data_IF_063117140952
#
_entry.id   IF_063117140952
#
_cell.length_a   1.000
_cell.length_b   1.000
_cell.length_c   1.000
_cell.angle_alpha   90.00
_cell.angle_beta   90.00
_cell.angle_gamma   90.00
#
_symmetry.space_group_name_H-M   'P 1'
#
loop_
_entity.id
_entity.type
_entity.pdbx_description
1 polymer ?
#
# COMPACT_ATOMS: atom_id res chain seq x y z
N UNK A 1 0.21 -37.94 60.23
CA UNK A 1 -0.42 -36.32 59.59
C UNK A 1 -0.18 -36.63 58.34
N UNK A 2 -1.23 -36.76 57.62
CA UNK A 2 -1.77 -36.22 56.35
C UNK A 2 -1.52 -34.95 55.83
N UNK A 3 -0.84 -34.60 54.80
CA UNK A 3 -0.75 -33.37 54.03
C UNK A 3 -1.85 -33.33 52.85
N UNK A 4 -2.96 -32.66 52.77
CA UNK A 4 -4.00 -32.63 51.61
C UNK A 4 -3.15 -31.54 50.57
N UNK A 5 -3.26 -32.29 49.90
CA UNK A 5 -2.64 -31.35 48.42
C UNK A 5 -3.83 -30.54 47.74
N UNK A 6 -4.22 -29.50 47.95
CA UNK A 6 -5.11 -28.57 47.21
C UNK A 6 -4.90 -28.57 46.17
N UNK A 7 -5.46 -29.29 44.96
CA UNK A 7 -4.92 -28.76 43.35
C UNK A 7 -6.59 -27.11 43.42
N UNK A 8 -5.89 -26.45 43.27
CA UNK A 8 -6.15 -25.21 42.57
C UNK A 8 -6.68 -25.50 41.57
N UNK A 9 -8.09 -25.48 40.91
CA UNK A 9 -8.69 -25.12 39.98
C UNK A 9 -8.83 -24.10 39.94
N UNK A 10 -7.85 -23.21 39.22
CA UNK A 10 -8.21 -22.48 38.39
C UNK A 10 -8.94 -22.32 37.30
N UNK A 11 -10.04 -21.87 37.46
CA UNK A 11 -11.31 -21.35 36.42
C UNK A 11 -11.08 -20.24 35.30
N UNK A 12 -10.63 -20.58 33.99
CA UNK A 12 -10.24 -19.46 32.62
C UNK A 12 -11.58 -18.29 33.11
N UNK A 13 -11.19 -17.36 33.11
CA UNK A 13 -11.34 -15.76 33.24
C UNK A 13 -12.64 -15.91 32.09
N UNK A 14 -14.06 -15.87 32.60
CA UNK A 14 -14.98 -16.13 31.55
C UNK A 14 -14.64 -14.47 31.09
N UNK A 15 -14.11 -14.02 29.84
CA UNK A 15 -14.02 -12.27 29.51
C UNK A 15 -15.28 -11.89 28.91
N UNK A 16 -15.89 -11.06 29.20
CA UNK A 16 -17.28 -10.39 29.57
C UNK A 16 -17.62 -9.97 27.70
N UNK A 17 -18.63 -10.33 27.06
CA UNK A 17 -18.66 -9.82 25.46
C UNK A 17 -18.32 -8.35 25.44
N UNK A 18 -17.75 -7.94 24.28
CA UNK A 18 -17.51 -6.27 24.15
C UNK A 18 -18.74 -5.93 23.78
N UNK A 19 -18.89 -4.47 24.36
CA UNK A 19 -19.65 -3.55 24.05
C UNK A 19 -19.96 -3.17 22.41
N UNK A 20 -21.12 -2.75 21.97
CA UNK A 20 -21.08 -2.48 20.54
C UNK A 20 -20.01 -1.13 20.39
N UNK A 21 -19.55 0.06 20.98
CA UNK A 21 -18.57 0.48 21.03
C UNK A 21 -17.67 0.08 20.96
N UNK A 22 -17.02 -0.48 21.68
CA UNK A 22 -15.82 -1.15 21.87
C UNK A 22 -15.38 -1.99 20.54
N UNK A 23 -16.02 -2.55 19.94
CA UNK A 23 -16.27 -3.58 18.38
C UNK A 23 -15.56 -2.68 17.64
N UNK A 24 -16.25 -1.15 17.36
CA UNK A 24 -16.56 -0.66 16.87
C UNK A 24 -15.18 0.95 16.73
N UNK A 25 -14.31 0.62 18.22
CA UNK A 25 -13.71 1.42 18.45
C UNK A 25 -12.21 0.43 18.02
N UNK A 26 -12.14 -0.90 18.13
CA UNK A 26 -11.56 -1.93 18.14
C UNK A 26 -11.33 -2.08 16.24
N UNK A 27 -12.08 -1.60 15.62
CA UNK A 27 -12.15 -2.07 14.41
C UNK A 27 -10.92 -1.14 13.60
N UNK A 28 -10.62 -2.45 12.87
CA UNK A 28 -9.12 -2.09 11.60
C UNK A 28 -9.57 -2.29 10.35
N UNK A 29 -9.34 -1.40 9.52
CA UNK A 29 -9.75 -1.22 8.04
C UNK A 29 -8.01 -2.34 7.76
N UNK A 30 -8.10 -2.91 6.44
CA UNK A 30 -6.61 -3.38 5.96
C UNK A 30 -5.84 -2.50 5.38
N UNK A 31 -6.35 -0.91 4.67
CA UNK A 31 -5.41 -0.35 4.60
C UNK A 31 -4.46 1.10 5.31
N UNK A 32 -3.63 1.38 5.11
CA UNK A 32 -2.82 2.60 6.02
C UNK A 32 -2.81 3.54 4.93
N UNK A 33 -3.01 4.55 5.62
CA UNK A 33 -2.69 6.30 5.23
C UNK A 33 -1.61 6.76 5.04
N UNK A 34 -1.19 7.10 3.97
CA UNK A 34 -0.04 8.12 3.90
C UNK A 34 -0.83 9.59 4.00
N UNK A 35 -0.30 10.31 4.80
CA UNK A 35 -0.71 11.91 4.83
C UNK A 35 0.16 12.98 4.55
N UNK A 36 0.21 13.65 3.92
CA UNK A 36 1.11 14.69 3.48
C UNK A 36 1.28 15.67 4.60
N UNK A 37 2.61 16.58 4.56
CA UNK A 37 2.97 17.49 5.43
C UNK A 37 1.60 18.24 6.36
N UNK A 38 0.30 18.72 5.58
CA UNK A 38 -0.45 19.26 5.68
C UNK A 38 -1.56 18.08 6.72
N UNK A 39 -1.45 17.29 6.64
CA UNK A 39 -2.32 16.57 7.16
C UNK A 39 -3.26 15.59 6.02
N UNK A 40 -2.89 16.11 5.06
CA UNK A 40 -4.33 15.53 3.80
C UNK A 40 -3.83 14.18 3.35
N UNK A 41 -4.59 13.21 2.87
CA UNK A 41 -4.38 11.80 2.44
C UNK A 41 -3.87 12.14 1.02
N UNK A 42 -3.00 11.61 0.65
CA UNK A 42 -2.12 11.16 -0.64
C UNK A 42 -1.82 9.90 -1.02
N UNK A 43 -1.88 9.05 -0.11
CA UNK A 43 -1.89 7.53 -0.66
C UNK A 43 -2.97 6.51 0.78
N UNK A 44 -3.22 5.77 -0.32
CA UNK A 44 -3.67 4.07 0.85
C UNK A 44 -3.60 3.36 -0.01
N UNK A 45 -2.84 2.26 1.17
CA UNK A 45 -2.07 1.23 0.61
C UNK A 45 -2.50 0.43 1.35
N UNK A 46 -2.86 -0.94 0.95
CA UNK A 46 -3.10 -2.00 1.90
C UNK A 46 -1.81 -2.83 2.43
N UNK A 47 -1.89 -3.23 3.92
CA UNK A 47 -0.92 -3.21 4.51
C UNK A 47 -1.12 -4.70 5.53
N UNK A 48 -2.16 -5.01 5.50
CA UNK A 48 -3.14 -6.26 5.72
C UNK A 48 -3.69 -7.41 4.63
N UNK A 49 -2.64 -8.42 4.39
CA UNK A 49 -3.07 -9.30 3.08
C UNK A 49 -3.83 -10.50 3.63
N UNK A 50 -4.10 -10.76 5.22
CA UNK A 50 -4.77 -11.69 5.61
C UNK A 50 -6.11 -11.67 5.33
N UNK A 51 -6.92 -10.22 5.79
CA UNK A 51 -8.10 -10.02 5.24
C UNK A 51 -8.27 -8.95 4.43
N UNK A 52 -9.21 -8.49 3.77
CA UNK A 52 -9.44 -7.35 2.66
C UNK A 52 -10.74 -6.88 3.80
N UNK A 53 -10.65 -5.64 4.33
CA UNK A 53 -11.70 -4.74 5.39
C UNK A 53 -11.29 -3.12 5.16
N UNK A 54 -12.33 -2.38 4.47
CA UNK A 54 -12.99 -1.34 4.49
C UNK A 54 -13.78 -0.54 5.64
N UNK A 55 -13.95 0.49 5.67
CA UNK A 55 -14.63 1.35 6.41
C UNK A 55 -15.84 0.61 7.05
N UNK A 56 -16.10 0.92 8.47
CA UNK A 56 -17.77 0.47 9.02
C UNK A 56 -18.44 1.01 8.53
N UNK A 57 -19.77 0.93 8.20
CA UNK A 57 -20.46 1.58 7.67
C UNK A 57 -21.80 1.10 8.45
N UNK A 58 -22.21 2.09 8.86
CA UNK A 58 -23.41 2.09 9.51
C UNK A 58 -24.33 1.56 8.52
N UNK A 59 -25.60 0.65 9.39
CA UNK A 59 -26.74 0.02 9.03
C UNK A 59 -27.89 0.86 8.21
N UNK A 60 -27.37 2.11 8.62
CA UNK A 60 -29.13 2.92 7.11
C UNK A 60 -27.99 3.76 6.36
N UNK A 61 -27.09 3.04 6.10
CA UNK A 61 -26.37 3.10 4.80
C UNK A 61 -26.16 1.91 4.18
N UNK A 62 -26.61 1.05 4.80
CA UNK A 62 -26.81 -0.26 3.93
C UNK A 62 -27.98 -0.62 3.32
N UNK A 63 -28.02 -1.10 2.03
CA UNK A 63 -29.10 -1.65 1.32
C UNK A 63 -30.31 -2.42 2.23
N UNK A 64 -31.56 -1.90 2.54
CA UNK A 64 -32.53 -2.27 2.81
C UNK A 64 -32.50 -3.58 1.99
N UNK A 65 -32.15 -3.98 1.04
CA UNK A 65 -32.57 -5.08 -0.12
C UNK A 65 -31.54 -5.91 0.72
N UNK A 66 -30.78 -5.36 1.16
CA UNK A 66 -29.44 -6.40 1.56
C UNK A 66 -29.88 -6.82 3.27
N UNK A 67 -30.05 -6.27 3.80
CA UNK A 67 -30.97 -6.05 5.24
C UNK A 67 -31.84 -7.23 5.66
N UNK A 68 -32.89 -7.47 4.60
CA UNK A 68 -33.53 -8.41 4.13
C UNK A 68 -33.18 -9.45 3.91
N UNK A 69 -32.24 -9.36 2.81
CA UNK A 69 -32.03 -10.86 2.53
C UNK A 69 -31.21 -11.47 3.31
N UNK A 70 -30.41 -11.12 4.01
CA UNK A 70 -29.36 -11.44 5.56
C UNK A 70 -29.94 -12.44 6.22
N UNK A 71 -31.01 -11.54 6.76
CA UNK A 71 -32.18 -12.09 7.82
C UNK A 71 -32.90 -13.14 7.24
N UNK A 72 -33.20 -13.26 5.78
CA UNK A 72 -33.87 -14.22 5.43
C UNK A 72 -33.14 -15.50 5.26
N UNK A 73 -32.19 -15.50 5.05
CA UNK A 73 -30.94 -16.55 4.71
C UNK A 73 -30.50 -17.17 5.94
N UNK A 74 -30.19 -16.33 6.77
CA UNK A 74 -29.38 -16.80 8.04
C UNK A 74 -30.36 -17.11 9.34
N UNK A 75 -31.70 -16.16 9.69
CA UNK A 75 -32.11 -15.96 10.42
C UNK A 75 -33.44 -15.29 10.45
N UNK A 76 -34.16 -15.91 10.12
CA UNK A 76 -35.33 -15.73 9.24
C UNK A 76 -36.84 -14.71 10.73
N UNK A 77 -36.35 -15.19 11.56
CA UNK A 77 -36.63 -14.28 12.98
C UNK A 77 -35.82 -13.65 14.10
N UNK A 78 -35.19 -13.31 13.47
CA UNK A 78 -33.92 -12.58 14.25
C UNK A 78 -34.78 -11.50 14.99
N UNK A 79 -35.49 -10.01 14.54
CA UNK A 79 -36.31 -9.48 15.28
C UNK A 79 -37.23 -9.91 16.52
N UNK A 80 -37.45 -11.55 16.44
CA UNK A 80 -38.10 -11.81 17.38
C UNK A 80 -38.18 -12.58 18.53
N UNK A 81 -36.28 -12.57 18.37
CA UNK A 81 -36.12 -13.63 19.34
C UNK A 81 -34.66 -13.01 20.43
N UNK A 82 -34.41 -13.18 21.72
CA UNK A 82 -32.95 -12.75 22.23
C UNK A 82 -32.13 -13.34 22.18
N UNK A 83 -31.50 -13.39 20.90
CA UNK A 83 -30.30 -14.33 20.69
C UNK A 83 -30.35 -15.73 20.48
N UNK A 84 -31.18 -16.28 20.40
CA UNK A 84 -31.13 -18.10 20.02
C UNK A 84 -32.81 -18.50 19.67
N UNK A 85 -33.06 -18.91 18.11
CA UNK A 85 -34.31 -19.01 17.75
C UNK A 85 -34.47 -20.56 18.00
N UNK A 86 -35.37 -20.49 19.59
CA UNK A 86 -35.64 -22.08 20.16
C UNK A 86 -36.47 -22.88 19.18
N UNK A 87 -37.37 -22.26 17.99
CA UNK A 87 -38.19 -22.79 17.73
C UNK A 87 -37.57 -23.45 16.14
N UNK A 88 -36.45 -22.49 15.98
CA UNK A 88 -35.69 -22.90 14.41
C UNK A 88 -34.14 -24.25 15.67
N UNK A 89 -34.47 -24.05 16.83
CA UNK A 89 -33.37 -25.16 17.16
C UNK A 89 -34.46 -26.36 17.70
N UNK A 90 -35.33 -26.55 17.77
CA UNK A 90 -36.50 -27.67 18.02
C UNK A 90 -36.63 -28.21 16.41
N UNK A 91 -37.12 -27.57 15.97
CA UNK A 91 -37.14 -27.87 14.35
C UNK A 91 -35.92 -28.25 13.49
N UNK A 92 -34.63 -28.11 13.78
CA UNK A 92 -33.35 -28.38 13.58
C UNK A 92 -32.93 -29.91 14.23
N UNK A 93 -33.13 -29.57 15.27
CA UNK A 93 -33.02 -31.27 16.40
C UNK A 93 -34.12 -32.65 15.96
N UNK A 94 -35.23 -31.90 15.25
CA UNK A 94 -36.17 -33.19 14.64
C UNK A 94 -35.67 -33.49 13.52
N UNK A 95 -35.47 -32.52 12.76
CA UNK A 95 -34.95 -32.58 11.11
C UNK A 95 -33.84 -33.95 11.20
N UNK A 96 -32.67 -33.22 12.20
CA UNK A 96 -31.04 -34.23 12.57
C UNK A 96 -31.39 -35.84 12.77
N UNK A 97 -32.79 -35.90 13.45
CA UNK A 97 -32.83 -37.05 14.13
C UNK A 97 -33.45 -38.14 12.84
N UNK A 98 -34.01 -37.52 11.78
CA UNK A 98 -35.24 -38.00 10.82
C UNK A 98 -34.37 -37.97 9.51
N UNK A 99 -33.41 -36.90 9.39
CA UNK A 99 -32.63 -36.96 8.07
C UNK A 99 -31.27 -36.77 8.45
N UNK A 100 -30.34 -37.39 7.59
CA UNK A 100 -28.87 -37.16 7.54
C UNK A 100 -28.16 -35.84 7.38
N UNK A 101 -28.53 -34.74 8.25
CA UNK A 101 -28.14 -33.45 7.95
C UNK A 101 -28.83 -32.06 7.32
N UNK A 102 -29.05 -31.03 7.86
CA UNK A 102 -29.10 -29.69 7.96
C UNK A 102 -28.29 -28.84 9.24
N UNK A 103 -27.12 -28.58 8.43
CA UNK A 103 -26.66 -27.61 9.15
C UNK A 103 -27.53 -26.41 9.41
N UNK A 104 -28.45 -25.58 10.17
CA UNK A 104 -29.45 -24.91 9.93
C UNK A 104 -29.66 -23.75 11.34
N UNK A 105 -29.30 -24.09 12.60
CA UNK A 105 -29.48 -23.62 13.73
C UNK A 105 -29.10 -22.54 14.20
N UNK A 106 -28.18 -21.75 13.58
CA UNK A 106 -27.17 -21.12 14.61
C UNK A 106 -27.51 -19.28 13.90
N UNK A 107 -28.09 -18.96 14.64
CA UNK A 107 -28.98 -17.21 14.71
C UNK A 107 -27.68 -16.10 14.35
N UNK A 108 -28.38 -15.41 13.66
CA UNK A 108 -27.07 -14.08 13.68
C UNK A 108 -26.21 -13.62 15.04
N UNK A 109 -26.83 -13.65 15.95
CA UNK A 109 -26.14 -13.47 17.01
C UNK A 109 -25.21 -14.62 17.41
N UNK A 110 -25.40 -15.49 17.10
CA UNK A 110 -24.10 -16.79 17.77
C UNK A 110 -23.37 -16.66 16.44
N UNK A 111 -23.47 -16.61 15.45
CA UNK A 111 -22.73 -16.05 14.21
C UNK A 111 -21.57 -14.87 14.53
N UNK A 112 -22.46 -13.84 14.96
CA UNK A 112 -21.10 -12.70 15.28
C UNK A 112 -20.80 -13.00 16.65
N UNK A 113 -21.17 -13.41 17.93
CA UNK A 113 -20.72 -14.13 18.93
C UNK A 113 -19.29 -14.98 18.43
N UNK A 114 -19.26 -16.05 17.39
CA UNK A 114 -17.86 -16.97 17.10
C UNK A 114 -17.19 -15.83 16.27
N UNK A 115 -17.87 -14.90 15.65
CA UNK A 115 -16.83 -13.64 15.28
C UNK A 115 -15.62 -12.70 15.87
N UNK A 116 -16.64 -12.53 17.55
CA UNK A 116 -15.69 -11.47 17.85
C UNK A 116 -14.60 -12.10 19.28
N UNK A 117 -15.20 -13.43 19.76
CA UNK A 117 -14.41 -14.51 20.05
C UNK A 117 -13.83 -15.58 19.53
N UNK A 118 -12.57 -15.18 19.24
CA UNK A 118 -11.76 -16.65 18.69
C UNK A 118 -11.87 -17.82 19.35
N UNK A 119 -12.38 -18.22 20.61
CA UNK A 119 -12.27 -19.21 21.46
C UNK A 119 -13.33 -19.93 21.15
N UNK A 120 -14.44 -19.33 20.70
CA UNK A 120 -15.70 -19.55 20.22
C UNK A 120 -15.81 -20.47 18.90
N UNK A 121 -14.76 -20.51 17.92
CA UNK A 121 -14.53 -20.74 17.08
C UNK A 121 -13.61 -22.01 16.90
N UNK A 122 -14.34 -23.04 15.79
CA UNK A 122 -14.04 -24.65 16.21
C UNK A 122 -12.99 -24.71 16.18
N UNK A 123 -11.78 -24.94 16.72
CA UNK A 123 -9.86 -25.69 16.84
C UNK A 123 -10.68 -26.67 15.43
N UNK A 124 -10.01 -26.42 14.28
CA UNK A 124 -10.18 -27.82 13.26
C UNK A 124 -10.96 -28.92 13.38
N UNK A 125 -12.32 -28.86 12.99
CA UNK A 125 -12.57 -30.12 13.25
C UNK A 125 -14.23 -29.79 13.10
N UNK A 126 -15.13 -30.86 13.75
CA UNK A 126 -16.84 -30.49 13.77
C UNK A 126 -17.08 -29.77 15.24
N UNK A 127 -17.69 -28.80 14.94
CA UNK A 127 -18.13 -28.27 15.99
C UNK A 127 -18.72 -28.71 17.35
N UNK A 128 -17.86 -28.96 18.96
CA UNK A 128 -18.08 -30.02 19.73
C UNK A 128 -19.69 -29.15 20.49
N UNK A 129 -20.68 -30.45 20.87
CA UNK A 129 -22.18 -29.88 21.51
C UNK A 129 -21.51 -28.88 22.65
N UNK A 130 -20.34 -28.50 23.04
CA UNK A 130 -20.27 -27.87 24.04
C UNK A 130 -19.17 -26.15 24.16
N UNK A 131 -18.73 -26.21 22.36
CA UNK A 131 -18.92 -25.20 22.17
C UNK A 131 -20.19 -24.28 21.48
N UNK A 132 -21.09 -25.13 20.74
CA UNK A 132 -22.44 -25.11 21.01
C UNK A 132 -23.27 -23.97 21.86
N UNK A 133 -22.60 -24.93 22.78
CA UNK A 133 -23.38 -23.95 24.21
C UNK A 133 -22.82 -22.43 24.67
N UNK A 134 -21.34 -22.69 24.35
CA UNK A 134 -20.70 -21.46 24.71
C UNK A 134 -21.65 -20.50 23.78
N UNK A 135 -21.56 -20.60 22.27
CA UNK A 135 -21.93 -19.69 21.40
C UNK A 135 -23.31 -19.32 21.99
N UNK A 136 -24.54 -19.60 22.56
CA UNK A 136 -25.35 -19.65 22.87
C UNK A 136 -25.65 -18.82 24.05
N UNK A 137 -24.61 -19.08 25.05
CA UNK A 137 -24.72 -18.54 26.53
C UNK A 137 -24.12 -16.78 25.97
N UNK A 138 -22.95 -16.89 24.68
CA UNK A 138 -22.35 -15.72 24.36
C UNK A 138 -23.45 -14.64 23.49
N UNK A 139 -24.22 -15.62 22.67
CA UNK A 139 -25.48 -14.74 21.88
C UNK A 139 -26.38 -14.00 23.04
N UNK A 140 -26.73 -14.76 23.93
CA UNK A 140 -27.68 -13.94 24.60
C UNK A 140 -27.43 -13.41 25.54
N UNK A 141 -25.69 -12.82 26.11
CA UNK A 141 -24.87 -12.20 26.30
C UNK A 141 -24.42 -10.67 25.91
N UNK A 142 -24.79 -10.99 24.29
CA UNK A 142 -24.65 -10.13 23.58
C UNK A 142 -26.23 -8.84 23.27
N UNK A 143 -26.76 -9.55 23.49
CA UNK A 143 -28.31 -9.40 23.28
C UNK A 143 -28.90 -8.47 24.64
N UNK A 144 -28.06 -8.65 25.74
CA UNK A 144 -28.41 -8.17 27.13
C UNK A 144 -27.84 -6.79 26.83
N UNK A 145 -26.50 -6.48 26.06
CA UNK A 145 -26.03 -4.91 25.98
C UNK A 145 -26.43 -4.35 24.92
N UNK A 146 -26.66 -5.49 23.86
CA UNK A 146 -26.94 -4.50 22.21
C UNK A 146 -27.84 -4.64 21.70
N UNK A 147 -28.38 -3.39 20.85
CA UNK A 147 -30.11 -3.53 20.27
C UNK A 147 -29.47 -4.79 18.80
N UNK A 148 -30.93 -5.21 18.47
CA UNK A 148 -30.92 -5.55 17.03
C UNK A 148 -30.20 -4.72 16.12
N UNK A 149 -30.25 -4.00 16.08
CA UNK A 149 -29.66 -3.12 14.76
C UNK A 149 -28.47 -2.93 15.09
N UNK A 150 -27.47 -2.84 16.19
CA UNK A 150 -26.37 -2.81 16.54
C UNK A 150 -25.34 -4.56 15.98
N UNK A 151 -26.32 -4.87 16.88
CA UNK A 151 -26.13 -7.17 16.57
C UNK A 151 -25.88 -7.06 14.48
N UNK A 152 -26.61 -6.52 14.01
CA UNK A 152 -26.78 -6.54 12.21
C UNK A 152 -25.61 -5.93 12.00
N UNK A 153 -25.62 -4.14 12.17
CA UNK A 153 -24.77 -3.90 11.57
C UNK A 153 -23.11 -4.27 11.75
N UNK A 154 -22.95 -4.88 13.33
CA UNK A 154 -21.49 -5.67 13.03
C UNK A 154 -21.44 -6.58 12.78
N UNK A 155 -22.59 -7.41 12.53
CA UNK A 155 -22.39 -8.64 11.81
C UNK A 155 -22.07 -8.81 10.70
N UNK A 156 -22.51 -7.18 9.82
CA UNK A 156 -22.50 -7.18 8.38
C UNK A 156 -21.25 -6.46 7.85
N UNK A 157 -20.44 -6.05 8.97
CA UNK A 157 -19.54 -5.49 9.05
C UNK A 157 -18.20 -6.14 9.15
N UNK A 158 -18.32 -7.41 9.65
CA UNK A 158 -17.10 -8.73 10.30
C UNK A 158 -17.57 -9.81 9.69
N UNK A 159 -18.78 -10.62 8.90
CA UNK A 159 -18.87 -11.36 8.52
C UNK A 159 -17.91 -11.36 7.05
N UNK A 160 -17.33 -12.53 6.87
CA UNK A 160 -16.66 -13.11 5.67
C UNK A 160 -17.72 -13.60 4.10
N UNK A 161 -17.38 -12.44 3.38
CA UNK A 161 -18.36 -12.98 2.14
C UNK A 161 -17.80 -13.89 1.22
N UNK A 162 -16.48 -13.77 0.68
CA UNK A 162 -15.66 -14.43 0.30
C UNK A 162 -14.35 -14.32 0.04
N UNK A 163 -13.27 -14.99 0.13
CA UNK A 163 -12.00 -15.46 0.15
C UNK A 163 -11.42 -14.81 1.24
N UNK A 164 -10.85 -13.42 1.01
CA UNK A 164 -10.04 -12.81 2.31
C UNK A 164 -11.06 -11.66 2.13
N UNK A 165 -12.50 -11.29 1.25
CA UNK A 165 -13.43 -10.00 1.83
C UNK A 165 -14.25 -10.53 3.13
N UNK A 166 -14.24 -9.02 3.76
CA UNK A 166 -15.00 -8.99 5.24
C UNK A 166 -15.65 -7.53 5.50
N UNK A 167 -16.94 -8.00 5.67
CA UNK A 167 -17.90 -7.14 6.00
C UNK A 167 -18.25 -6.45 4.60
N UNK A 168 -19.26 -5.55 5.06
CA UNK A 168 -20.29 -5.30 3.70
C UNK A 168 -19.19 -4.30 2.65
N UNK A 169 -18.76 -3.18 3.26
CA UNK A 169 -17.97 -2.18 2.12
C UNK A 169 -17.01 -2.87 1.75
N UNK A 170 -16.34 -3.94 2.30
CA UNK A 170 -15.16 -4.52 1.14
C UNK A 170 -15.69 -5.81 0.08
N UNK A 171 -16.93 -5.88 0.50
CA UNK A 171 -17.76 -6.80 -0.59
C UNK A 171 -18.64 -6.16 -1.63
N UNK A 172 -19.16 -5.29 -1.00
CA UNK A 172 -19.97 -4.15 -2.41
C UNK A 172 -19.02 -3.62 -3.04
N UNK A 173 -17.90 -3.19 -2.80
CA UNK A 173 -16.71 -2.36 -3.45
C UNK A 173 -16.11 -3.51 -4.36
N UNK A 174 -15.68 -4.83 -4.10
CA UNK A 174 -14.68 -5.68 -4.47
C UNK A 174 -15.67 -6.44 -5.18
N UNK A 175 -16.73 -6.99 -5.50
CA UNK A 175 -17.33 -8.09 -5.85
C UNK A 175 -18.74 -7.02 -7.12
N UNK A 176 -19.03 -5.89 -6.63
CA UNK A 176 -19.74 -5.13 -7.66
C UNK A 176 -19.70 -3.92 -8.06
N UNK A 177 -18.52 -3.13 -7.28
CA UNK A 177 -17.94 -1.67 -7.78
C UNK A 177 -18.90 -0.83 -7.36
N UNK A 178 -19.97 -1.04 -6.12
CA UNK A 178 -20.40 -0.21 -5.53
C UNK A 178 -20.66 0.18 -3.95
N UNK A 179 -21.35 1.40 -3.26
CA UNK A 179 -21.01 1.44 -2.01
C UNK A 179 -22.12 0.00 -1.54
N UNK A 180 -22.31 0.08 -0.20
CA UNK A 180 -23.60 -0.32 0.69
C UNK A 180 -24.22 -0.53 0.23
N UNK A 181 -25.18 0.96 0.10
CA UNK A 181 -26.08 1.34 0.13
C UNK A 181 -26.84 1.40 -1.33
N UNK A 182 -26.03 1.35 -2.63
CA UNK A 182 -25.98 0.77 -3.60
C UNK A 182 -26.51 -0.99 -4.32
N UNK A 183 -26.37 -1.42 -3.22
CA UNK A 183 -26.70 -3.19 -3.70
C UNK A 183 -28.20 -3.15 -3.96
N UNK A 184 -28.75 -3.74 -5.14
CA UNK A 184 -29.99 -4.10 -5.74
C UNK A 184 -30.11 -5.19 -5.04
N UNK A 185 -31.24 -6.01 -5.78
CA UNK A 185 -32.13 -7.26 -5.11
C UNK A 185 -31.39 -8.34 -5.24
N UNK A 186 -30.89 -8.36 -6.37
CA UNK A 186 -29.53 -9.85 -6.96
C UNK A 186 -28.77 -10.07 -6.15
N UNK A 187 -27.90 -8.23 -6.17
CA UNK A 187 -26.58 -8.47 -5.76
C UNK A 187 -26.72 -8.80 -3.83
N UNK A 188 -27.57 -8.47 -3.02
CA UNK A 188 -28.13 -8.48 -2.09
C UNK A 188 -28.08 -10.22 -1.73
N UNK A 189 -28.88 -10.78 -2.73
CA UNK A 189 -29.30 -12.20 -2.86
C UNK A 189 -27.96 -13.14 -2.70
N UNK A 190 -27.40 -12.62 -3.64
CA UNK A 190 -25.96 -13.02 -3.77
C UNK A 190 -24.82 -13.00 -2.46
N UNK A 191 -24.75 -11.92 -1.82
CA UNK A 191 -24.49 -11.60 -1.24
C UNK A 191 -24.50 -12.53 0.21
N UNK A 192 -26.02 -12.48 0.52
CA UNK A 192 -26.77 -12.92 1.72
C UNK A 192 -26.23 -14.55 1.51
N UNK A 193 -26.10 -15.10 0.15
CA UNK A 193 -26.40 -16.73 -0.66
C UNK A 193 -24.33 -16.35 0.11
N UNK A 194 -23.76 -16.04 -0.11
CA UNK A 194 -22.71 -16.76 0.14
C UNK A 194 -22.02 -16.10 1.33
N UNK A 195 -22.27 -16.04 2.74
CA UNK A 195 -22.34 -15.44 4.12
C UNK A 195 -21.98 -16.72 4.56
N UNK A 196 -23.13 -17.35 4.55
CA UNK A 196 -23.23 -18.79 4.78
C UNK A 196 -22.07 -20.37 4.44
N UNK A 197 -21.59 -19.92 2.98
CA UNK A 197 -20.87 -20.73 2.63
C UNK A 197 -19.85 -19.85 1.70
N UNK A 198 -18.36 -18.96 2.41
CA UNK A 198 -17.77 -17.91 1.29
C UNK A 198 -17.32 -18.74 0.48
N UNK A 199 -16.85 -19.65 0.30
CA UNK A 199 -16.00 -20.62 -0.72
C UNK A 199 -17.31 -21.72 -1.26
N UNK A 200 -18.07 -21.46 -1.70
CA UNK A 200 -19.09 -22.02 -2.10
C UNK A 200 -18.49 -21.89 -3.93
N UNK A 201 -18.85 -22.95 -4.81
CA UNK A 201 -18.97 -23.14 -6.15
C UNK A 201 -19.89 -21.97 -7.03
N UNK A 202 -20.01 -21.50 -7.89
CA UNK A 202 -20.96 -20.74 -8.72
C UNK A 202 -22.25 -21.34 -8.96
N UNK A 203 -22.48 -22.23 -9.07
CA UNK A 203 -23.47 -23.02 -9.13
C UNK A 203 -24.40 -23.47 -7.90
N UNK A 204 -23.68 -23.46 -6.35
CA UNK A 204 -24.48 -23.51 -4.91
C UNK A 204 -24.92 -22.48 -4.41
N UNK A 205 -24.03 -20.91 -4.78
CA UNK A 205 -24.30 -19.84 -4.15
C UNK A 205 -25.37 -19.22 -5.27
N UNK A 206 -25.19 -19.41 -6.63
CA UNK A 206 -26.63 -18.94 -7.42
C UNK A 206 -27.91 -19.80 -7.29
N UNK A 207 -27.19 -20.92 -7.21
CA UNK A 207 -28.94 -21.90 -6.91
C UNK A 207 -29.27 -21.27 -5.32
N UNK A 208 -28.21 -21.21 -4.35
CA UNK A 208 -29.50 -20.46 -2.91
C UNK A 208 -29.73 -19.19 -3.10
N UNK A 209 -29.27 -18.10 -4.03
CA UNK A 209 -29.83 -16.86 -4.30
C UNK A 209 -31.07 -17.49 -5.01
N UNK A 210 -31.18 -18.07 -5.78
CA UNK A 210 -32.81 -17.91 -6.43
C UNK A 210 -33.67 -18.87 -5.43
N UNK A 211 -33.36 -19.62 -4.22
CA UNK A 211 -34.14 -19.97 -3.40
C UNK A 211 -34.22 -19.30 -3.04
N UNK A 212 -33.69 -17.80 -2.27
CA UNK A 212 -34.11 -17.09 -1.22
C UNK A 212 -34.52 -15.95 -2.24
N UNK A 213 -34.41 -16.08 -3.54
CA UNK A 213 -35.48 -15.24 -4.28
C UNK A 213 -37.01 -15.40 -4.16
N UNK A 214 -37.12 -16.68 -4.02
CA UNK A 214 -38.51 -17.14 -4.38
C UNK A 214 -39.23 -16.98 -3.09
N UNK A 215 -38.10 -17.65 -1.98
CA UNK A 215 -38.96 -17.28 -0.28
C UNK A 215 -39.32 -16.15 0.05
N UNK A 216 -38.73 -14.73 -0.72
CA UNK A 216 -38.76 -13.37 -0.50
C UNK A 216 -39.50 -12.81 -1.36
N UNK A 217 -40.17 -14.05 -2.77
CA UNK A 217 -41.06 -13.22 -3.79
C UNK A 217 -40.77 -12.06 -3.97
N UNK A 218 -39.46 -11.83 -4.30
CA UNK A 218 -38.58 -10.78 -5.16
C UNK A 218 -38.78 -11.06 -6.98
N UNK A 219 -38.76 -9.92 -7.32
CA UNK A 219 -39.46 -10.34 -9.07
C UNK A 219 -37.67 -10.65 -9.38
N UNK A 220 -36.82 -11.02 -9.50
CA UNK A 220 -35.63 -11.48 -9.99
C UNK A 220 -35.15 -12.63 -10.39
N UNK A 221 -34.94 -12.12 -11.87
CA UNK A 221 -35.04 -13.33 -13.08
C UNK A 221 -33.74 -14.55 -12.44
N UNK A 222 -33.50 -15.81 -12.55
CA UNK A 222 -32.62 -16.55 -12.84
C UNK A 222 -31.62 -15.95 -13.40
N UNK A 223 -31.47 -15.87 -14.81
CA UNK A 223 -30.72 -14.97 -15.49
C UNK A 223 -30.16 -13.72 -15.34
N UNK A 224 -30.72 -12.94 -14.15
CA UNK A 224 -29.78 -11.53 -13.33
C UNK A 224 -28.81 -11.94 -12.07
N UNK A 225 -29.55 -13.20 -11.64
CA UNK A 225 -28.88 -14.07 -10.38
C UNK A 225 -27.64 -14.43 -10.98
N UNK A 226 -27.89 -14.73 -11.85
CA UNK A 226 -26.23 -15.73 -12.86
C UNK A 226 -25.60 -14.78 -13.72
N UNK A 227 -25.73 -13.30 -14.48
CA UNK A 227 -25.18 -12.33 -14.64
C UNK A 227 -24.20 -11.98 -13.51
N UNK A 228 -24.97 -11.70 -12.69
CA UNK A 228 -24.25 -11.55 -11.31
C UNK A 228 -23.59 -11.89 -10.83
N UNK A 229 -23.68 -13.95 -10.77
CA UNK A 229 -23.01 -14.10 -10.11
C UNK A 229 -21.46 -14.46 -11.03
N UNK A 230 -21.80 -14.44 -11.91
CA UNK A 230 -20.62 -14.12 -12.58
C UNK A 230 -19.66 -13.34 -12.36
N UNK A 231 -19.87 -11.77 -12.40
CA UNK A 231 -19.07 -10.83 -11.48
C UNK A 231 -18.70 -11.33 -10.49
N UNK A 232 -19.21 -11.70 -9.65
CA UNK A 232 -18.59 -12.52 -8.01
C UNK A 232 -17.32 -13.73 -8.46
N UNK A 233 -17.57 -14.32 -9.83
CA UNK A 233 -16.83 -15.07 -10.35
C UNK A 233 -15.39 -14.48 -10.59
N UNK A 234 -15.16 -13.57 -11.70
CA UNK A 234 -14.71 -12.98 -12.43
C UNK A 234 -13.46 -12.22 -11.17
N UNK A 235 -13.54 -12.28 -10.26
CA UNK A 235 -12.56 -12.23 -9.33
C UNK A 235 -12.62 -10.67 -8.37
N UNK A 236 -11.66 -10.30 -7.29
CA UNK A 236 -11.61 -8.90 -7.03
C UNK A 236 -11.50 -7.79 -8.56
N UNK A 237 -12.12 -7.34 -8.72
CA UNK A 237 -11.66 -5.86 -9.51
C UNK A 237 -11.86 -4.62 -8.31
N UNK A 238 -10.44 -4.57 -8.00
CA UNK A 238 -10.46 -3.98 -7.24
C UNK A 238 -9.81 -2.68 -7.34
N UNK A 239 -10.31 -1.97 -7.73
CA UNK A 239 -10.15 -0.60 -8.01
C UNK A 239 -8.95 0.29 -7.32
N UNK A 240 -8.28 0.21 -7.96
CA UNK A 240 -6.66 1.17 -7.00
C UNK A 240 -7.57 1.73 -5.83
N UNK A 241 -6.87 1.81 -4.95
CA UNK A 241 -6.82 2.89 -3.89
C UNK A 241 -7.20 4.28 -4.08
N UNK A 242 -8.18 4.60 -3.21
CA UNK A 242 -9.01 5.92 -4.15
C UNK A 242 -7.91 7.14 -4.18
N UNK A 243 -7.06 6.49 -3.58
CA UNK A 243 -6.34 7.99 -3.74
C UNK A 243 -4.68 7.15 -3.74
N UNK A 244 -3.93 7.50 -5.18
CA UNK A 244 -2.47 6.90 -5.56
C UNK A 244 -1.42 7.95 -6.17
N UNK A 245 -1.23 9.16 -5.11
CA UNK A 245 -0.65 10.31 -5.62
C UNK A 245 1.19 9.80 -5.39
N UNK A 246 1.46 9.16 -4.54
CA UNK A 246 2.65 9.17 -3.92
C UNK A 246 3.33 7.61 -3.57
N UNK A 247 3.13 6.82 -4.66
CA UNK A 247 2.98 4.71 -4.13
C UNK A 247 4.48 4.29 -3.58
N UNK A 248 5.54 5.17 -4.25
CA UNK A 248 6.69 4.83 -3.67
C UNK A 248 7.04 5.03 -2.53
N UNK A 249 7.27 6.47 -1.64
CA UNK A 249 6.97 6.61 -0.52
C UNK A 249 5.90 6.06 0.52
N UNK A 250 4.93 5.21 0.02
CA UNK A 250 3.90 4.95 0.84
C UNK A 250 4.08 3.71 1.07
N UNK A 251 5.03 2.86 0.06
CA UNK A 251 5.76 1.51 -0.04
C UNK A 251 6.49 1.53 1.20
N UNK A 252 7.74 2.77 0.92
CA UNK A 252 8.80 2.94 1.87
C UNK A 252 8.20 3.53 3.31
N UNK A 253 7.26 3.70 3.75
CA UNK A 253 6.92 4.12 4.74
C UNK A 253 6.08 3.79 5.80
N UNK A 254 4.77 2.90 4.95
CA UNK A 254 3.83 2.01 5.45
C UNK A 254 4.28 0.72 5.85
N UNK A 255 5.65 0.27 5.31
CA UNK A 255 6.04 -0.83 5.15
C UNK A 255 5.87 -1.31 6.51
N UNK A 256 5.80 -2.58 6.85
CA UNK A 256 5.69 -3.19 8.84
C UNK A 256 5.00 -2.16 9.67
N UNK A 257 4.01 -1.13 9.15
CA UNK A 257 2.98 -0.40 9.71
C UNK A 257 1.88 -1.39 10.22
N UNK A 258 1.38 -1.55 11.63
CA UNK A 258 0.16 -1.99 11.74
C UNK A 258 -1.09 -1.53 10.93
N UNK A 259 -1.94 -2.11 10.33
CA UNK A 259 -3.39 -2.03 9.39
C UNK A 259 -3.76 -1.59 10.22
N UNK A 260 -4.85 -0.01 9.10
CA UNK A 260 -5.25 1.23 9.74
C UNK A 260 -4.31 1.92 10.15
N UNK A 261 -3.14 2.03 9.83
CA UNK A 261 -2.23 3.35 10.24
C UNK A 261 -2.21 4.32 9.08
N UNK A 262 -1.90 5.30 10.39
CA UNK A 262 -1.89 6.77 9.46
C UNK A 262 -0.43 7.77 9.48
N UNK A 263 0.19 7.64 8.74
CA UNK A 263 1.50 7.96 8.73
C UNK A 263 1.68 9.64 8.01
N UNK A 264 1.92 10.83 8.60
CA UNK A 264 2.19 11.67 8.19
C UNK A 264 4.11 12.04 7.26
N UNK A 265 4.30 12.44 5.88
CA UNK A 265 5.18 12.53 5.78
C UNK A 265 5.93 13.65 5.63
N UNK A 266 6.74 14.16 4.83
CA UNK A 266 7.13 15.48 4.51
C UNK A 266 6.33 15.93 3.17
N UNK A 267 5.93 15.52 2.28
CA UNK A 267 5.90 15.64 1.40
C UNK A 267 4.54 16.36 1.13
N UNK A 268 4.35 17.51 0.28
CA UNK A 268 4.02 18.47 -0.02
C UNK A 268 2.44 17.58 -1.09
N UNK A 269 1.05 17.98 -0.72
CA UNK A 269 0.22 17.52 -1.72
C UNK A 269 0.22 18.23 -3.04
N UNK A 270 0.25 19.45 -3.07
CA UNK A 270 0.17 20.59 -4.02
C UNK A 270 1.68 20.67 -4.64
N UNK A 271 2.26 20.54 -4.17
CA UNK A 271 4.13 20.53 -5.23
C UNK A 271 3.78 18.92 -5.65
N UNK A 272 3.59 17.80 -4.89
CA UNK A 272 3.55 16.36 -5.21
C UNK A 272 2.24 15.97 -6.80
N UNK A 273 1.32 17.01 -6.57
CA UNK A 273 0.17 16.73 -7.95
C UNK A 273 1.05 17.35 -9.37
N UNK A 274 1.62 18.75 -8.52
CA UNK A 274 2.00 19.27 -10.00
C UNK A 274 3.17 18.92 -10.59
N UNK A 275 4.72 18.39 -9.75
CA UNK A 275 5.19 17.77 -10.45
C UNK A 275 4.78 16.72 -10.87
N UNK A 276 4.38 15.57 -10.52
CA UNK A 276 3.41 14.63 -11.13
C UNK A 276 2.97 14.79 -12.71
N UNK A 277 1.47 15.88 -12.71
CA UNK A 277 1.42 16.45 -13.58
C UNK A 277 1.69 17.35 -15.06
N UNK A 278 3.22 17.70 -14.76
CA UNK A 278 4.60 18.22 -15.36
C UNK A 278 4.62 17.35 -16.03
N UNK A 279 5.16 16.07 -15.06
CA UNK A 279 6.34 15.24 -15.77
C UNK A 279 5.32 14.24 -16.56
N UNK A 280 4.40 14.05 -16.59
CA UNK A 280 3.30 13.16 -17.33
C UNK A 280 3.21 14.04 -19.07
N UNK A 281 2.79 14.76 -18.70
CA UNK A 281 2.67 16.23 -19.60
C UNK A 281 3.90 15.93 -20.65
N UNK A 282 5.33 16.47 -20.17
CA UNK A 282 6.00 16.55 -20.67
C UNK A 282 6.84 15.04 -21.12
N UNK A 283 6.38 13.97 -20.99
CA UNK A 283 6.52 12.38 -21.38
C UNK A 283 5.77 12.30 -22.55
N UNK A 284 4.90 12.58 -22.44
CA UNK A 284 3.58 12.70 -23.46
C UNK A 284 4.17 12.72 -24.82
N UNK A 285 4.76 13.36 -25.36
CA UNK A 285 5.50 13.78 -26.88
C UNK A 285 6.41 12.87 -27.18
N UNK A 286 7.61 12.31 -26.31
CA UNK A 286 8.63 11.48 -26.01
C UNK A 286 8.18 10.46 -26.57
N UNK A 287 7.12 9.45 -25.96
CA UNK A 287 6.49 8.00 -25.74
C UNK A 287 6.62 7.62 -27.78
N UNK A 288 6.89 8.47 -28.39
CA UNK A 288 7.13 8.54 -30.21
C UNK A 288 8.78 7.84 -30.21
N UNK A 289 9.72 8.42 -28.91
CA UNK A 289 10.85 7.92 -29.06
C UNK A 289 11.49 7.15 -28.42
N UNK A 290 10.12 5.91 -27.75
CA UNK A 290 10.54 5.16 -27.28
C UNK A 290 10.60 5.59 -25.38
N UNK A 291 10.74 6.68 -25.19
CA UNK A 291 10.58 7.24 -23.96
C UNK A 291 9.36 6.89 -22.76
N UNK A 292 9.71 6.01 -22.10
CA UNK A 292 8.42 5.30 -21.21
C UNK A 292 8.07 5.33 -20.04
N UNK A 293 9.64 6.15 -19.14
CA UNK A 293 9.77 6.15 -18.29
C UNK A 293 10.26 7.54 -17.81
N UNK A 294 10.02 8.52 -16.67
CA UNK A 294 10.86 9.50 -15.92
C UNK A 294 10.39 9.64 -14.37
N UNK A 295 11.10 10.24 -13.42
CA UNK A 295 11.74 11.16 -12.36
C UNK A 295 11.82 12.24 -12.35
N UNK A 296 11.24 12.21 -10.74
CA UNK A 296 11.33 13.84 -10.41
C UNK A 296 11.21 13.96 -8.91
N UNK A 297 12.30 15.07 -8.32
CA UNK A 297 12.61 14.80 -6.78
C UNK A 297 13.01 16.30 -6.19
N UNK A 298 11.79 17.03 -5.96
CA UNK A 298 11.65 18.36 -5.03
C UNK A 298 12.37 17.92 -3.45
N UNK A 299 13.14 18.87 -3.24
CA UNK A 299 13.96 18.82 -1.52
C UNK A 299 13.59 20.19 -1.31
N UNK A 300 13.64 20.51 -0.09
CA UNK A 300 14.33 21.82 0.42
C UNK A 300 15.43 22.02 1.08
N UNK A 301 16.14 23.11 0.32
CA UNK A 301 18.06 22.96 0.60
C UNK A 301 18.22 22.90 1.83
N UNK A 302 17.63 23.83 2.46
CA UNK A 302 18.12 24.40 3.85
C UNK A 302 17.90 22.96 4.92
N UNK A 303 16.58 22.33 5.17
CA UNK A 303 16.42 20.84 6.06
C UNK A 303 16.48 19.53 5.65
N UNK A 304 16.99 19.51 3.84
CA UNK A 304 16.61 17.75 2.96
C UNK A 304 15.08 17.63 2.91
N UNK A 305 14.00 18.19 3.55
CA UNK A 305 12.62 17.20 3.78
C UNK A 305 12.66 17.28 1.91
N UNK A 306 11.81 16.46 1.66
CA UNK A 306 11.76 16.17 0.48
C UNK A 306 10.02 16.50 0.27
N UNK A 307 9.96 17.39 -1.19
CA UNK A 307 8.22 17.89 -0.90
C UNK A 307 7.84 17.02 -2.08
N UNK A 308 8.31 17.07 -2.92
CA UNK A 308 7.56 15.68 -4.00
C UNK A 308 8.56 14.53 -4.40
N UNK A 309 8.24 13.41 -4.83
CA UNK A 309 8.78 12.48 -5.11
C UNK A 309 8.11 11.86 -6.01
N UNK A 310 8.67 12.01 -6.90
CA UNK A 310 7.52 11.33 -8.39
C UNK A 310 8.38 10.02 -8.99
N UNK A 311 8.01 9.11 -9.79
CA UNK A 311 8.33 8.48 -10.60
C UNK A 311 7.54 7.80 -11.33
N UNK A 312 7.61 8.33 -12.55
CA UNK A 312 6.33 7.91 -13.83
C UNK A 312 6.87 6.86 -14.51
N UNK A 313 5.85 6.03 -14.78
CA UNK A 313 5.68 4.91 -15.85
C UNK A 313 4.36 5.20 -17.12
N UNK A 314 4.62 5.45 -18.34
CA UNK A 314 4.15 5.47 -19.42
C UNK A 314 2.84 3.86 -19.05
N UNK A 315 3.63 2.66 -18.64
CA UNK A 315 2.71 1.47 -17.99
C UNK A 315 2.39 1.63 -17.13
N UNK A 316 1.01 1.80 -17.34
CA UNK A 316 0.30 1.66 -15.56
C UNK A 316 0.56 0.43 -14.81
N UNK A 317 0.78 -0.80 -15.35
CA UNK A 317 1.22 -1.85 -14.66
C UNK A 317 2.41 -1.93 -14.04
N UNK A 318 3.37 -1.39 -14.55
CA UNK A 318 4.81 -0.62 -14.05
C UNK A 318 4.89 0.55 -13.12
N UNK A 319 3.92 1.23 -13.22
CA UNK A 319 3.84 2.67 -12.60
C UNK A 319 4.32 2.58 -11.55
N UNK A 320 3.42 1.69 -11.00
CA UNK A 320 4.13 1.26 -8.98
C UNK A 320 5.10 0.89 -8.75
N UNK A 321 5.37 -0.03 -9.38
CA UNK A 321 7.04 -0.76 -8.95
C UNK A 321 8.02 -0.15 -9.64
N UNK A 322 8.28 0.75 -10.89
CA UNK A 322 9.50 1.08 -11.57
C UNK A 322 9.84 2.75 -10.33
N UNK A 323 10.72 2.36 -9.53
CA UNK A 323 11.19 3.88 -9.14
C UNK A 323 12.32 4.18 -9.35
N UNK A 324 11.93 5.04 -10.30
CA UNK A 324 13.23 5.72 -11.32
C UNK A 324 13.79 7.09 -10.52
N UNK A 325 13.55 7.24 -9.00
CA UNK A 325 13.89 7.76 -7.86
C UNK A 325 15.53 7.34 -7.29
N UNK A 326 15.02 5.86 -6.71
CA UNK A 326 15.94 5.30 -6.60
C UNK A 326 17.05 4.15 -7.30
N UNK A 327 16.41 4.27 -8.82
CA UNK A 327 17.03 3.13 -9.61
C UNK A 327 18.23 3.70 -10.36
N UNK A 328 19.49 3.05 -10.28
CA UNK A 328 20.80 3.80 -10.73
C UNK A 328 20.91 3.80 -12.19
N UNK A 329 20.90 4.87 -12.61
CA UNK A 329 21.93 5.14 -14.14
C UNK A 329 22.92 5.83 -14.14
N UNK A 330 23.64 5.92 -14.96
CA UNK A 330 24.79 7.29 -15.88
C UNK A 330 24.47 8.11 -15.29
N UNK A 331 25.43 8.81 -14.27
CA UNK A 331 24.88 10.08 -13.87
C UNK A 331 25.15 11.24 -14.94
N UNK A 332 26.42 10.99 -15.93
CA UNK A 332 26.59 11.64 -17.76
C UNK A 332 27.37 12.59 -16.83
N UNK A 333 27.39 13.84 -16.79
CA UNK A 333 27.69 15.23 -16.98
C UNK A 333 27.61 15.78 -15.65
N UNK A 334 26.04 15.34 -15.27
CA UNK A 334 26.02 16.04 -13.39
C UNK A 334 26.64 16.17 -12.66
N UNK A 335 28.09 15.07 -12.44
CA UNK A 335 29.02 15.13 -11.47
C UNK A 335 30.18 16.08 -11.47
N UNK A 336 30.15 16.69 -13.12
CA UNK A 336 31.35 17.71 -13.32
C UNK A 336 31.40 18.81 -11.86
N UNK A 337 30.12 19.57 -11.53
CA UNK A 337 30.18 20.23 -10.63
C UNK A 337 30.39 20.25 -9.27
N UNK A 338 30.25 18.78 -8.91
CA UNK A 338 31.18 17.99 -7.49
C UNK A 338 32.59 18.16 -7.87
N UNK A 339 33.24 17.45 -9.07
CA UNK A 339 34.48 17.58 -9.70
C UNK A 339 35.60 18.97 -9.47
N UNK A 340 34.58 19.70 -10.44
CA UNK A 340 35.04 21.23 -10.16
C UNK A 340 34.73 22.03 -9.09
N UNK A 341 33.80 21.64 -8.08
CA UNK A 341 33.71 21.90 -6.63
C UNK A 341 35.30 21.63 -5.80
N UNK A 342 35.64 20.46 -6.12
CA UNK A 342 36.63 20.03 -5.31
C UNK A 342 37.87 20.54 -5.42
N UNK A 343 38.33 20.93 -6.84
CA UNK A 343 39.66 21.37 -7.06
C UNK A 343 39.55 22.90 -7.31
N UNK A 344 38.37 23.47 -6.57
CA UNK A 344 38.00 24.93 -6.42
C UNK A 344 38.35 24.96 -5.13
N UNK A 345 37.85 24.07 -4.05
CA UNK A 345 38.15 23.77 -2.65
C UNK A 345 39.60 23.58 -2.35
N UNK A 346 40.24 22.71 -3.00
CA UNK A 346 41.90 22.54 -3.24
C UNK A 346 42.62 23.75 -3.15
N UNK A 347 41.67 24.74 -3.88
CA UNK A 347 42.46 26.29 -4.41
C UNK A 347 43.75 25.71 -5.91
N UNK A 348 42.78 24.29 -6.47
CA UNK A 348 44.31 24.39 -7.56
C UNK A 348 43.83 25.09 -8.92
N UNK A 349 42.47 25.66 -8.99
CA UNK A 349 41.99 26.45 -10.17
C UNK A 349 40.96 27.20 -9.24
N UNK A 350 40.85 28.02 -9.78
CA UNK A 350 39.84 29.15 -10.18
C UNK A 350 38.87 29.53 -11.25
N UNK A 351 37.98 30.13 -11.12
CA UNK A 351 36.99 30.56 -12.07
C UNK A 351 37.31 30.86 -13.06
N UNK A 352 38.62 31.80 -13.15
CA UNK A 352 39.25 32.13 -14.44
C UNK A 352 40.49 31.33 -14.97
N UNK A 353 40.81 30.52 -14.51
CA UNK A 353 42.20 29.58 -14.73
C UNK A 353 41.47 29.21 -16.17
N UNK A 354 42.91 28.85 -17.03
CA UNK A 354 42.47 28.39 -18.65
C UNK A 354 42.44 26.58 -18.17
N UNK A 355 41.88 25.78 -19.09
CA UNK A 355 42.02 25.05 -19.00
C UNK A 355 42.12 24.28 -20.68
N UNK A 356 43.08 23.61 -21.11
CA UNK A 356 43.27 22.80 -22.12
C UNK A 356 42.24 22.45 -23.12
N UNK A 357 41.14 22.40 -23.93
CA UNK A 357 40.42 21.83 -24.91
C UNK A 357 40.91 21.43 -26.02
N UNK A 358 42.11 20.69 -26.12
CA UNK A 358 42.63 20.14 -26.94
C UNK A 358 42.81 18.71 -27.12
N UNK A 359 43.09 17.77 -28.13
CA UNK A 359 43.15 16.32 -28.52
C UNK A 359 43.77 15.92 -27.21
N UNK A 360 43.64 15.22 -26.39
CA UNK A 360 43.47 13.98 -25.28
C UNK A 360 44.12 12.60 -25.94
N UNK A 361 44.96 12.16 -25.07
CA UNK A 361 45.22 10.83 -25.35
C UNK A 361 45.59 10.34 -23.74
N UNK A 362 44.78 9.14 -23.08
CA UNK A 362 44.54 9.11 -21.78
C UNK A 362 44.97 7.45 -21.55
N UNK A 363 46.24 7.19 -21.34
CA UNK A 363 46.41 5.20 -21.11
C UNK A 363 45.44 5.40 -20.15
N UNK A 364 45.02 4.22 -20.50
CA UNK A 364 43.85 3.27 -19.71
C UNK A 364 44.53 1.90 -19.42
N UNK A 365 44.29 0.83 -18.67
CA UNK A 365 44.54 -0.32 -19.01
C UNK A 365 44.16 -1.04 -19.83
N UNK A 366 43.11 -0.82 -20.57
CA UNK A 366 42.28 -1.04 -22.06
C UNK A 366 42.96 -0.73 -23.22
N UNK A 367 44.17 -0.16 -23.13
CA UNK A 367 44.77 0.77 -24.39
C UNK A 367 44.77 2.58 -24.15
N UNK A 368 44.15 2.92 -25.30
CA UNK A 368 44.45 4.92 -25.19
C UNK A 368 42.98 5.19 -25.18
N UNK A 369 42.59 5.99 -24.39
CA UNK A 369 41.08 6.56 -23.93
C UNK A 369 41.37 7.84 -25.22
N UNK A 370 40.27 8.32 -25.59
CA UNK A 370 40.61 9.41 -26.74
C UNK A 370 39.02 10.18 -26.32
N UNK A 371 39.05 10.72 -24.65
CA UNK A 371 37.73 11.91 -24.98
C UNK A 371 37.04 12.37 -26.37
N UNK A 372 35.95 12.62 -26.43
CA UNK A 372 35.58 13.56 -27.33
C UNK A 372 34.63 14.91 -26.81
N UNK A 373 34.62 15.75 -27.13
CA UNK A 373 33.57 16.88 -26.62
C UNK A 373 32.07 16.58 -27.14
N UNK A 374 30.85 16.79 -26.78
CA UNK A 374 29.77 16.28 -27.60
C UNK A 374 29.68 17.04 -29.34
N UNK A 375 30.17 18.46 -29.08
CA UNK A 375 29.82 19.17 -30.84
C UNK A 375 31.09 18.62 -31.49
N UNK A 376 32.00 17.56 -31.09
CA UNK A 376 33.27 16.83 -31.47
C UNK A 376 34.08 18.16 -31.90
N UNK A 377 34.19 19.57 -31.74
CA UNK A 377 34.93 20.53 -31.80
C UNK A 377 35.53 20.76 -30.43
N UNK A 378 36.97 21.25 -30.80
CA UNK A 378 38.13 21.60 -29.93
C UNK A 378 38.36 23.30 -29.84
N UNK A 379 38.12 23.84 -28.50
CA UNK A 379 38.01 25.15 -27.98
C UNK A 379 39.62 25.80 -27.41
N UNK A 380 40.63 25.20 -27.66
CA UNK A 380 41.72 25.17 -27.34
C UNK A 380 41.63 25.92 -25.58
N UNK A 381 42.25 26.60 -25.43
CA UNK A 381 42.26 27.36 -23.82
C UNK A 381 41.24 28.22 -23.41
N UNK A 382 40.08 27.74 -22.58
CA UNK A 382 38.98 28.03 -22.18
C UNK A 382 38.69 27.80 -20.29
N UNK A 383 38.23 29.13 -20.14
CA UNK A 383 38.27 29.86 -18.63
C UNK A 383 37.50 28.21 -17.92
N UNK A 384 37.70 27.89 -16.73
CA UNK A 384 36.71 27.06 -16.23
C UNK A 384 35.48 27.49 -15.92
N UNK A 385 35.13 28.63 -15.39
CA UNK A 385 33.74 28.51 -15.64
C UNK A 385 33.43 28.99 -16.76
N UNK A 386 33.70 28.99 -18.64
CA UNK A 386 33.25 27.96 -19.41
C UNK A 386 32.89 26.77 -19.59
N UNK A 387 34.33 26.06 -19.29
CA UNK A 387 34.35 24.64 -19.23
C UNK A 387 33.04 23.84 -18.66
N UNK A 388 33.08 24.45 -17.43
CA UNK A 388 32.25 24.41 -16.55
C UNK A 388 30.21 24.32 -17.21
N UNK A 389 30.21 26.16 -17.39
CA UNK A 389 29.03 26.33 -18.11
C UNK A 389 28.78 25.29 -19.37
N UNK A 390 29.37 25.50 -20.09
CA UNK A 390 28.92 24.62 -21.55
C UNK A 390 29.39 23.01 -21.32
N UNK A 391 29.95 22.70 -20.46
CA UNK A 391 30.08 21.26 -19.82
C UNK A 391 30.92 20.49 -20.41
N UNK A 392 32.01 20.99 -20.65
CA UNK A 392 33.29 20.30 -22.00
C UNK A 392 33.54 18.95 -21.59
N UNK A 393 33.72 17.97 -22.08
CA UNK A 393 34.21 16.68 -21.71
C UNK A 393 35.85 16.78 -20.95
N UNK A 394 36.43 17.05 -22.57
CA UNK A 394 37.94 16.95 -22.45
C UNK A 394 38.78 17.82 -21.18
N UNK A 395 37.91 19.16 -20.85
CA UNK A 395 38.49 19.75 -19.48
C UNK A 395 38.14 19.08 -18.08
N UNK A 396 36.94 18.41 -18.16
CA UNK A 396 36.84 17.62 -17.02
C UNK A 396 37.71 16.54 -17.04
N UNK A 397 37.93 16.05 -18.12
CA UNK A 397 39.45 14.80 -17.90
C UNK A 397 40.37 15.17 -17.45
N UNK A 398 40.44 16.59 -17.74
CA UNK A 398 42.14 17.11 -17.48
C UNK A 398 41.83 17.48 -15.87
N UNK A 399 40.68 17.94 -15.49
CA UNK A 399 40.37 18.49 -14.00
C UNK A 399 40.25 17.13 -13.29
N UNK A 400 40.18 15.98 -13.46
CA UNK A 400 40.19 14.42 -12.75
C UNK A 400 41.00 14.31 -12.78
N UNK A 401 42.46 15.06 -13.71
CA UNK A 401 43.96 14.21 -13.29
C UNK A 401 44.64 14.89 -12.50
N UNK A 402 43.95 16.13 -12.26
CA UNK A 402 44.46 17.34 -10.68
C UNK A 402 44.35 16.99 -9.64
N UNK A 403 42.86 16.62 -9.47
CA UNK A 403 42.08 16.27 -8.17
C UNK A 403 42.76 14.68 -7.86
N UNK A 404 42.76 13.67 -8.71
CA UNK A 404 43.40 12.58 -8.67
C UNK A 404 41.68 11.72 -8.57
N UNK A 405 41.70 10.89 -8.97
CA UNK A 405 40.56 9.77 -9.33
C UNK A 405 40.31 9.28 -7.64
N UNK A 406 41.02 9.01 -6.78
CA UNK A 406 40.70 8.45 -5.36
C UNK A 406 40.30 10.05 -4.83
N UNK A 407 40.82 10.70 -5.16
CA UNK A 407 40.43 12.29 -4.63
C UNK A 407 38.76 12.20 -4.75
N UNK A 408 38.79 12.73 -5.91
CA UNK A 408 37.29 12.51 -6.47
C UNK A 408 36.60 11.77 -6.14
N UNK A 409 36.48 10.21 -6.24
CA UNK A 409 35.42 9.16 -5.72
C UNK A 409 35.30 9.16 -4.02
N UNK A 410 36.88 9.55 -3.37
CA UNK A 410 36.32 10.02 -1.86
C UNK A 410 34.87 10.95 -1.69
N UNK A 411 35.12 12.04 -2.34
CA UNK A 411 34.07 13.41 -2.39
C UNK A 411 32.65 13.10 -2.95
N UNK A 412 32.71 11.93 -3.78
CA UNK A 412 31.37 11.51 -4.19
C UNK A 412 31.56 10.70 -2.81
N UNK A 413 31.89 9.88 -2.44
CA UNK A 413 31.08 9.44 -1.09
C UNK A 413 30.88 9.73 0.08
N UNK A 414 32.09 10.73 0.30
CA UNK A 414 31.51 12.07 1.33
C UNK A 414 30.15 12.70 1.14
N UNK A 415 29.91 12.68 0.25
CA UNK A 415 28.36 13.32 -0.50
C UNK A 415 27.10 12.15 -0.61
N UNK A 416 27.54 11.35 -0.12
CA UNK A 416 26.57 10.16 0.32
C UNK A 416 26.49 9.25 -0.85
N UNK A 417 26.88 9.46 -2.15
CA UNK A 417 27.11 7.83 -3.13
C UNK A 417 27.35 6.65 -2.71
N UNK A 418 26.49 5.96 -2.10
CA UNK A 418 26.55 4.92 -1.89
C UNK A 418 27.03 3.20 -2.63
N UNK A 419 27.09 3.50 -3.94
CA UNK A 419 26.93 2.77 -5.00
C UNK A 419 29.07 2.40 -5.22
N UNK A 420 29.37 3.07 -4.77
CA UNK A 420 30.66 3.48 -5.36
C UNK A 420 32.06 2.87 -4.84
N UNK A 421 31.86 1.44 -5.18
CA UNK A 421 32.55 0.89 -3.89
C UNK A 421 33.75 0.57 -4.51
N UNK A 422 34.22 0.31 -5.85
CA UNK A 422 35.67 0.20 -6.47
C UNK A 422 36.65 1.03 -6.39
N UNK A 423 38.08 0.94 -6.39
CA UNK A 423 39.12 1.68 -6.08
C UNK A 423 38.73 2.73 -7.92
N UNK A 424 39.42 3.98 -7.58
CA UNK A 424 39.57 4.73 -8.43
C UNK A 424 40.36 4.13 -9.88
N UNK A 425 41.02 3.39 -9.88
CA UNK A 425 41.12 2.79 -11.13
C UNK A 425 40.79 2.05 -11.92
N UNK A 426 39.32 1.41 -11.19
CA UNK A 426 38.44 0.66 -11.80
C UNK A 426 37.66 1.58 -12.94
N UNK A 427 37.15 2.81 -12.17
CA UNK A 427 36.50 3.60 -12.53
C UNK A 427 36.88 4.67 -13.70
N UNK A 428 38.35 4.80 -13.68
CA UNK A 428 39.40 5.47 -14.91
C UNK A 428 38.32 6.69 -14.83
N UNK A 429 39.44 7.67 -15.85
CA UNK A 429 39.03 8.98 -16.45
C UNK A 429 37.64 9.22 -16.94
N UNK A 430 37.04 8.36 -17.37
CA UNK A 430 35.45 8.53 -17.69
C UNK A 430 34.52 8.72 -16.54
N UNK A 431 35.15 8.46 -15.20
CA UNK A 431 34.03 9.03 -13.97
C UNK A 431 33.80 10.64 -14.17
N UNK A 432 34.80 11.23 -14.68
CA UNK A 432 34.99 12.60 -14.62
C UNK A 432 33.39 13.01 -15.64
N UNK A 433 33.62 12.05 -16.59
CA UNK A 433 32.05 12.25 -17.28
C UNK A 433 30.61 11.60 -16.83
N UNK A 434 31.04 11.03 -16.00
CA UNK A 434 30.04 10.30 -14.98
C UNK A 434 28.97 8.97 -15.51
N UNK A 435 30.33 7.93 -15.95
CA UNK A 435 30.47 6.89 -16.23
C UNK A 435 29.75 6.15 -15.07
N UNK A 436 29.62 6.55 -13.74
CA UNK A 436 29.55 5.95 -12.64
C UNK A 436 28.01 5.68 -12.53
N UNK A 437 27.07 4.59 -12.07
CA UNK A 437 25.27 4.74 -11.88
C UNK A 437 25.56 5.10 -10.54
N UNK A 438 24.69 6.14 -10.62
CA UNK A 438 23.77 6.47 -9.50
C UNK A 438 22.65 7.17 -9.19
N UNK A 439 21.77 7.21 -7.89
CA UNK A 439 20.49 7.40 -7.86
C UNK A 439 20.30 9.15 -8.42
N UNK A 440 18.74 8.98 -8.48
CA UNK A 440 18.61 10.80 -8.61
C UNK A 440 18.32 11.12 -7.17
N UNK A 441 17.91 10.61 -6.47
CA UNK A 441 18.03 10.61 -4.51
C UNK A 441 19.70 11.33 -4.31
N UNK A 442 20.60 10.03 -4.35
CA UNK A 442 21.89 10.69 -4.59
C UNK A 442 22.42 11.92 -5.40
N UNK A 443 21.82 12.07 -6.44
CA UNK A 443 22.56 13.54 -7.35
C UNK A 443 21.62 14.53 -6.64
N UNK A 444 20.28 14.79 -6.17
CA UNK A 444 19.54 15.65 -5.72
C UNK A 444 20.36 15.83 -4.47
N UNK A 445 20.68 14.92 -3.63
CA UNK A 445 21.51 15.62 -1.97
C UNK A 445 22.89 16.00 -2.08
N UNK A 446 23.80 16.04 -3.42
CA UNK A 446 24.86 16.55 -4.14
C UNK A 446 24.56 17.64 -4.29
N UNK A 447 23.23 18.03 -5.00
CA UNK A 447 23.41 19.54 -5.46
C UNK A 447 22.44 20.58 -4.67
N UNK A 448 22.03 19.62 -3.58
CA UNK A 448 21.49 20.05 -2.97
C UNK A 448 22.85 20.75 -1.84
N UNK A 449 23.65 20.32 -1.29
CA UNK A 449 24.84 20.28 -1.00
C UNK A 449 25.24 21.55 -1.05
N UNK A 450 25.43 21.31 -2.50
CA UNK A 450 26.31 22.92 -3.11
C UNK A 450 25.31 23.96 -2.67
N UNK A 451 24.07 23.90 -2.86
CA UNK A 451 23.01 25.07 -2.94
C UNK A 451 23.09 25.53 -1.04
N UNK A 452 23.32 24.54 -0.23
CA UNK A 452 23.51 24.66 1.24
C UNK A 452 24.62 24.75 1.91
N UNK A 453 25.40 25.71 0.87
CA UNK A 453 26.77 26.35 0.94
C UNK A 453 28.13 24.95 1.44
N UNK A 454 27.56 23.85 1.38
CA UNK A 454 28.89 22.67 1.61
C UNK A 454 27.97 21.86 2.36
N UNK A 455 27.44 22.36 3.23
CA UNK A 455 26.98 21.40 4.19
C UNK A 455 25.83 19.93 4.00
N UNK A 456 26.60 19.63 3.90
CA UNK A 456 25.68 17.87 3.95
C UNK A 456 24.44 17.46 4.73
N UNK A 457 23.13 16.89 4.61
CA UNK A 457 22.47 16.22 6.00
C UNK A 457 22.03 15.24 4.53
N UNK A 458 21.11 14.36 5.43
CA UNK A 458 20.29 12.90 5.16
C UNK A 458 19.11 14.11 4.01
N UNK A 459 18.82 13.53 3.37
CA UNK A 459 17.20 13.55 3.05
C UNK A 459 16.38 12.90 3.65
N UNK A 460 15.15 13.33 3.59
CA UNK A 460 14.11 12.92 4.98
C UNK A 460 12.78 12.78 4.34
N UNK A 461 12.27 12.06 4.37
CA UNK A 461 10.69 11.75 3.95
C UNK A 461 9.63 11.73 5.36
N UNK A 462 10.48 12.05 6.34
CA UNK A 462 9.54 12.34 7.87
C UNK A 462 10.45 12.87 8.75
N UNK A 463 9.45 13.79 9.27
CA UNK A 463 10.16 14.88 10.18
C UNK A 463 9.69 13.93 12.06
N UNK A 464 10.53 14.04 12.29
CA UNK A 464 10.53 13.77 13.88
C UNK A 464 9.35 14.65 15.01
N UNK A 465 9.53 15.93 14.29
CA UNK A 465 8.28 16.54 14.97
C UNK A 465 6.46 16.22 14.96
N UNK A 466 6.59 15.30 13.56
CA UNK A 466 5.20 14.77 13.34
C UNK A 466 5.14 13.65 14.00
N UNK A 467 5.65 12.99 14.97
CA UNK A 467 5.61 11.80 15.82
C UNK A 467 5.36 11.98 17.33
N UNK A 468 4.76 13.93 17.63
CA UNK A 468 4.14 13.61 18.84
C UNK A 468 2.91 14.01 19.17
#
# INVERSE_FOLDING_TARGET
MGAFFRVLFSVPSAHAMPSYQEVRRAYVISDSLLLDRNGEIIHELRTDFRQRRLDWTPLKEISPALKKAVIAAEDRRFYAHSGIDYRALGAALFNFLTSSGERGASTISMQLAALLNQDLQPAKGRKSILQKGKQVLAAWELERGWSKDEILEAYLNLVPFRGEIRGISAASRALFRKDPHGLDRAESLLLASLIRSPGASFADFTKRAQYLADSLKWPVEPAEISSRGNQVMMGPNLHRSPTTLAPHPARQLLKGQPPGASLRCTLDGEIQRFVAERLAHHLLPLRAQNVGNAAALVVENKTGEVLAYVSYSSDPALSGFVDGVKAKRQAGSTLKPVLYGLALDRRLLTPASLLDDSPLDVPVFSGIYHPRNYESQFHGLVPVRIALASSLNIPAVRVVSLVGLEGFLNQLRALGFQGLNEPGDFYGPALALGSADVSLWELVNAYRTLANGGERSELRLTNKEYGR
#
